data_IF_940116135669
#
_entry.id   IF_940116135669
#
_cell.length_a   1.000
_cell.length_b   1.000
_cell.length_c   1.000
_cell.angle_alpha   90.00
_cell.angle_beta   90.00
_cell.angle_gamma   90.00
#
_symmetry.space_group_name_H-M   'P 1'
#
loop_
_entity.id
_entity.type
_entity.pdbx_description
1 polymer ?
#
# COMPACT_ATOMS: atom_id res chain seq x y z
N UNK A 1 -24.28 -1.15 24.93
CA UNK A 1 -23.34 -1.42 24.36
C UNK A 1 -23.02 -0.42 23.48
N UNK A 2 -21.38 0.23 23.46
CA UNK A 2 -21.10 1.58 22.69
C UNK A 2 -21.89 1.49 21.22
N UNK A 3 -21.98 2.21 20.77
CA UNK A 3 -22.43 2.04 18.77
C UNK A 3 -21.14 1.80 17.80
N UNK A 4 -21.26 0.81 17.42
CA UNK A 4 -20.14 0.28 16.48
C UNK A 4 -19.47 1.22 15.62
N UNK A 5 -18.58 1.60 15.52
CA UNK A 5 -18.14 2.67 15.24
C UNK A 5 -18.01 2.37 13.69
N UNK A 6 -17.90 3.26 12.42
CA UNK A 6 -17.92 3.19 11.17
C UNK A 6 -16.55 2.15 10.70
N UNK A 7 -15.54 1.92 11.08
CA UNK A 7 -14.93 0.86 10.49
C UNK A 7 -14.84 -0.73 11.15
N UNK A 8 -15.11 -0.63 12.25
CA UNK A 8 -16.04 -1.77 12.89
C UNK A 8 -16.69 -2.32 11.79
N UNK A 9 -18.08 -1.46 11.24
CA UNK A 9 -18.82 -1.50 10.45
C UNK A 9 -18.30 -1.91 8.74
N UNK A 10 -17.56 -1.18 8.96
CA UNK A 10 -16.68 -1.66 7.37
C UNK A 10 -16.27 -2.88 7.37
N UNK A 11 -15.17 -3.63 8.52
CA UNK A 11 -14.53 -4.89 7.96
C UNK A 11 -15.88 -6.00 8.91
N UNK A 12 -16.89 -5.73 9.34
CA UNK A 12 -17.98 -6.94 9.85
C UNK A 12 -19.10 -7.03 9.03
N UNK A 13 -19.34 -5.73 8.33
CA UNK A 13 -20.91 -5.84 7.61
C UNK A 13 -20.34 -5.84 6.30
N UNK A 14 -19.35 -5.46 5.83
CA UNK A 14 -19.19 -5.26 4.19
C UNK A 14 -18.09 -6.04 3.99
N UNK A 15 -17.95 -5.90 2.41
CA UNK A 15 -16.69 -6.42 1.27
C UNK A 15 -15.48 -6.50 1.69
N UNK A 16 -15.46 -4.84 2.25
CA UNK A 16 -14.15 -4.12 2.27
C UNK A 16 -13.52 -4.33 3.80
N UNK A 17 -12.23 -4.51 3.85
CA UNK A 17 -11.27 -4.96 4.67
C UNK A 17 -10.23 -3.77 4.60
N UNK A 18 -9.88 -3.13 6.27
CA UNK A 18 -8.98 -2.04 6.17
C UNK A 18 -7.51 -2.50 7.13
N UNK A 19 -6.42 -1.74 6.59
CA UNK A 19 -5.33 -1.98 7.48
C UNK A 19 -4.66 -1.12 7.92
N UNK A 20 -4.36 -0.81 8.86
CA UNK A 20 -3.87 0.26 9.74
C UNK A 20 -2.25 0.77 8.93
N UNK A 21 -2.63 2.33 8.71
CA UNK A 21 -1.51 2.86 7.96
C UNK A 21 -0.14 3.42 8.78
N UNK A 22 -0.01 2.38 9.90
CA UNK A 22 1.46 3.52 10.93
C UNK A 22 2.15 1.93 10.89
N UNK A 23 3.39 2.55 11.85
CA UNK A 23 4.00 1.75 12.35
C UNK A 23 4.35 2.03 13.92
N UNK A 24 3.53 2.75 14.11
CA UNK A 24 3.91 2.97 16.20
C UNK A 24 2.58 1.87 16.41
N UNK A 25 3.53 1.30 17.80
CA UNK A 25 2.79 0.15 18.19
C UNK A 25 1.00 0.27 19.00
N UNK A 26 1.48 1.81 19.56
CA UNK A 26 0.25 2.54 20.21
C UNK A 26 -0.70 2.63 18.99
N UNK A 27 -0.57 2.85 18.11
CA UNK A 27 -2.20 3.37 16.61
C UNK A 27 -1.92 2.33 16.35
N UNK A 28 -1.07 0.94 16.16
CA UNK A 28 -1.82 -0.11 15.58
C UNK A 28 -2.82 -1.06 16.61
N UNK A 29 -2.51 -0.55 18.08
CA UNK A 29 -3.49 -1.22 19.10
C UNK A 29 -4.76 -0.83 18.69
N UNK A 30 -5.20 0.57 18.69
CA UNK A 30 -6.33 1.17 18.84
C UNK A 30 -6.84 0.76 16.91
N UNK A 31 -5.97 0.03 16.29
CA UNK A 31 -6.65 0.00 14.92
C UNK A 31 -7.04 -1.11 14.80
N UNK A 32 -6.69 -2.40 15.85
CA UNK A 32 -6.37 -3.42 16.13
C UNK A 32 -8.29 -3.79 16.62
N UNK A 33 -8.02 -3.35 17.47
CA UNK A 33 -9.76 -2.82 18.48
C UNK A 33 -10.76 -2.09 17.72
N UNK A 34 -10.80 -2.20 16.52
CA UNK A 34 -11.49 -1.09 15.42
C UNK A 34 -11.61 -1.72 14.28
N UNK A 35 -10.96 -3.25 14.32
CA UNK A 35 -11.27 -4.36 13.18
C UNK A 35 -10.40 -4.18 12.45
N UNK A 36 -9.25 -3.31 12.26
CA UNK A 36 -7.87 -3.42 11.35
C UNK A 36 -7.59 -5.01 11.10
N UNK A 37 -7.47 -5.80 9.76
CA UNK A 37 -7.18 -6.91 9.99
C UNK A 37 -5.71 -6.98 9.23
N UNK A 38 -4.61 -5.96 9.24
CA UNK A 38 -3.58 -6.03 8.87
C UNK A 38 -3.01 -4.52 8.91
N UNK A 39 -1.50 -4.37 8.67
CA UNK A 39 -0.53 -3.09 8.74
C UNK A 39 0.14 -2.70 7.03
N UNK A 40 -0.29 -1.70 7.33
CA UNK A 40 0.74 -0.88 5.90
C UNK A 40 1.83 -0.28 6.57
N UNK A 41 3.03 -0.62 6.23
CA UNK A 41 4.46 0.24 6.44
C UNK A 41 5.37 0.42 4.98
N UNK A 42 6.05 1.73 4.97
CA UNK A 42 7.11 2.06 4.64
C UNK A 42 8.00 2.72 4.95
N UNK A 43 9.15 3.01 4.64
CA UNK A 43 10.55 3.24 4.84
C UNK A 43 10.27 4.83 6.07
N UNK A 44 9.61 6.29 5.13
CA UNK A 44 8.72 7.15 5.84
C UNK A 44 8.23 6.49 7.42
N UNK A 45 7.31 5.84 7.18
CA UNK A 45 6.12 5.37 8.54
C UNK A 45 7.34 4.76 9.53
N UNK A 46 8.12 3.53 9.20
CA UNK A 46 8.90 2.90 9.91
C UNK A 46 10.26 4.22 10.83
N UNK A 47 10.80 4.98 9.81
CA UNK A 47 11.25 6.32 10.31
C UNK A 47 10.30 7.25 11.39
N UNK A 48 9.09 7.23 11.00
CA UNK A 48 8.43 7.90 11.83
C UNK A 48 7.96 7.41 13.23
N UNK A 49 8.34 5.65 13.01
CA UNK A 49 7.63 5.24 14.33
C UNK A 49 8.77 5.18 15.86
N UNK A 50 10.07 5.25 14.80
CA UNK A 50 10.96 4.94 16.06
C UNK A 50 11.82 6.51 16.25
N UNK A 51 11.02 7.66 15.21
CA UNK A 51 11.51 9.12 16.27
C UNK A 51 10.72 9.36 16.46
N UNK A 52 9.35 9.50 16.09
CA UNK A 52 8.33 10.50 16.99
C UNK A 52 7.62 10.07 18.32
N UNK A 53 8.29 8.50 18.76
CA UNK A 53 7.80 8.08 19.86
C UNK A 53 9.00 6.96 19.98
N UNK A 54 10.10 7.91 20.80
CA UNK A 54 11.65 6.89 21.21
C UNK A 54 11.35 6.09 21.87
N UNK A 55 10.60 6.59 23.16
CA UNK A 55 10.19 5.66 24.02
C UNK A 55 9.60 4.36 24.05
N UNK A 56 8.70 4.45 22.90
CA UNK A 56 8.35 2.67 22.74
C UNK A 56 9.79 1.71 22.11
N UNK A 57 10.42 2.28 21.85
CA UNK A 57 11.63 1.78 21.42
C UNK A 57 13.50 1.71 21.71
N UNK A 58 13.49 2.56 22.97
CA UNK A 58 14.69 3.17 23.08
C UNK A 58 16.36 2.07 23.22
N UNK A 59 15.82 1.00 24.76
CA UNK A 59 16.39 -0.17 24.14
C UNK A 59 17.04 -0.55 23.18
N UNK A 60 15.95 -1.24 22.03
CA UNK A 60 16.12 -1.94 20.38
C UNK A 60 16.84 -0.33 20.07
N UNK A 61 16.57 0.56 19.69
CA UNK A 61 17.36 1.38 19.25
C UNK A 61 18.59 1.25 19.60
N UNK A 62 18.79 1.27 20.72
CA UNK A 62 20.35 1.90 21.32
C UNK A 62 20.98 0.34 20.78
N UNK A 63 20.38 -0.43 21.02
CA UNK A 63 20.92 -1.76 20.45
C UNK A 63 21.99 -2.00 19.31
N UNK A 64 20.60 -1.68 18.81
CA UNK A 64 21.14 -1.78 17.06
C UNK A 64 22.18 -0.59 16.72
N UNK A 65 21.94 0.57 17.19
CA UNK A 65 22.75 1.78 16.95
C UNK A 65 23.91 1.41 17.23
N UNK A 66 24.08 1.15 18.71
CA UNK A 66 25.56 0.44 19.11
C UNK A 66 26.57 -0.97 18.70
N UNK A 67 25.34 -1.34 17.64
CA UNK A 67 26.00 -2.67 17.03
C UNK A 67 27.36 -2.43 15.81
N UNK A 68 28.01 -3.57 15.89
CA UNK A 68 29.06 -3.06 14.57
C UNK A 68 28.88 -3.30 13.56
N UNK A 69 27.67 -3.53 13.21
CA UNK A 69 26.86 -3.36 11.57
C UNK A 69 27.26 -2.17 10.98
N UNK A 70 27.27 -2.17 9.72
CA UNK A 70 27.12 -0.94 8.68
C UNK A 70 26.07 -0.35 8.96
N UNK A 71 25.65 0.69 8.08
CA UNK A 71 24.33 2.06 8.16
C UNK A 71 23.62 1.24 7.25
N UNK A 72 23.78 0.50 6.01
CA UNK A 72 22.63 -0.09 5.39
C UNK A 72 22.37 -1.52 6.49
N UNK A 73 22.66 -2.12 6.98
CA UNK A 73 22.50 -3.30 7.87
C UNK A 73 21.69 -2.91 9.24
N UNK A 74 22.14 -0.94 9.75
CA UNK A 74 21.37 -0.84 10.94
C UNK A 74 19.98 -0.58 10.02
N UNK A 75 20.09 0.24 8.54
CA UNK A 75 19.00 0.93 8.61
C UNK A 75 17.91 -0.61 8.24
N UNK A 76 18.53 -1.92 7.70
CA UNK A 76 17.31 -3.17 7.71
C UNK A 76 17.02 -3.04 8.88
N UNK A 77 17.59 -3.14 10.13
CA UNK A 77 17.46 -3.74 11.73
C UNK A 77 16.76 -2.94 12.05
N UNK A 78 16.54 -1.60 12.26
CA UNK A 78 15.87 -0.35 12.45
C UNK A 78 14.01 -1.22 11.63
N UNK A 79 13.89 -1.19 10.11
CA UNK A 79 13.07 -1.34 9.43
C UNK A 79 12.40 -2.57 10.15
N UNK A 80 13.44 -3.64 10.51
CA UNK A 80 13.01 -5.41 10.98
C UNK A 80 11.91 -5.15 12.14
N UNK A 81 12.52 -3.80 13.32
CA UNK A 81 12.58 -3.90 14.40
C UNK A 81 10.79 -3.16 14.68
N UNK A 82 10.69 -2.55 13.72
CA UNK A 82 8.97 -1.83 13.70
C UNK A 82 8.59 -2.89 12.85
N UNK A 83 8.89 -3.36 11.82
CA UNK A 83 8.02 -4.50 11.12
C UNK A 83 7.75 -5.56 11.86
N UNK A 84 8.49 -6.19 12.64
CA UNK A 84 8.13 -7.64 13.48
C UNK A 84 7.33 -7.48 14.82
N UNK A 85 7.34 -6.17 15.23
CA UNK A 85 7.11 -5.99 16.38
C UNK A 85 4.93 -5.90 15.86
N UNK A 86 4.95 -5.27 14.78
CA UNK A 86 3.28 -5.40 14.00
C UNK A 86 3.65 -6.32 13.85
N UNK A 87 4.14 -7.20 12.99
CA UNK A 87 4.22 -8.94 12.51
C UNK A 87 3.25 -9.09 14.09
N UNK A 88 4.26 -9.36 15.16
CA UNK A 88 3.56 -10.41 16.27
C UNK A 88 2.28 -9.65 16.97
N UNK A 89 1.84 -8.08 16.50
CA UNK A 89 0.35 -7.80 17.05
C UNK A 89 -0.36 -8.66 16.36
N UNK A 90 -0.62 -9.08 15.52
CA UNK A 90 -1.06 -9.94 13.85
C UNK A 90 -1.18 -11.24 14.07
N UNK A 91 -0.14 -12.14 14.82
CA UNK A 91 -0.15 -13.23 14.85
C UNK A 91 -1.46 -14.28 14.99
N UNK A 92 -1.80 -13.93 16.36
CA UNK A 92 -3.28 -14.55 16.18
C UNK A 92 -4.67 -14.53 15.66
N UNK A 93 -4.09 -13.30 14.75
CA UNK A 93 -4.91 -12.76 13.90
C UNK A 93 -4.69 -14.04 12.11
N UNK A 94 -3.35 -13.67 12.41
CA UNK A 94 -2.27 -14.66 11.24
C UNK A 94 -2.96 -16.12 11.72
N UNK A 95 -2.99 -16.54 12.72
CA UNK A 95 -3.26 -18.23 12.51
C UNK A 95 -4.71 -18.47 12.66
N UNK A 96 -5.45 -17.60 13.50
CA UNK A 96 -6.80 -18.21 13.43
C UNK A 96 -7.60 -17.80 11.99
N UNK A 97 -6.85 -17.29 10.98
CA UNK A 97 -8.01 -16.74 9.35
C UNK A 97 -7.00 -17.65 8.76
N UNK A 98 -5.90 -18.91 9.30
CA UNK A 98 -5.10 -19.65 8.38
C UNK A 98 -4.68 -19.39 7.48
N UNK A 99 -3.77 -17.99 7.76
CA UNK A 99 -2.64 -17.52 6.87
C UNK A 99 -3.55 -16.57 5.33
N UNK A 100 -4.79 -16.07 5.98
CA UNK A 100 -5.55 -15.09 4.94
C UNK A 100 -5.74 -13.95 5.31
N UNK A 101 -5.36 -13.30 6.53
CA UNK A 101 -5.43 -11.64 6.64
C UNK A 101 -4.21 -12.17 8.09
N UNK A 102 -3.82 -10.68 8.46
CA UNK A 102 -2.86 -10.56 9.56
C UNK A 102 -1.77 -10.54 8.97
N UNK A 103 -1.23 -9.77 7.97
CA UNK A 103 -0.21 -9.36 6.92
C UNK A 103 -0.21 -7.71 7.40
N UNK A 104 1.73 -7.82 7.64
CA UNK A 104 1.67 -7.10 7.23
C UNK A 104 3.11 -6.38 6.56
N UNK A 105 3.44 -5.25 5.56
CA UNK A 105 3.86 -5.14 4.78
C UNK A 105 5.26 -4.29 5.12
N UNK A 106 6.59 -4.73 4.59
CA UNK A 106 7.86 -4.93 4.91
C UNK A 106 8.14 -4.17 3.38
N UNK A 107 8.72 -2.96 3.00
CA UNK A 107 8.93 -2.40 1.74
C UNK A 107 10.65 -2.23 1.72
N UNK A 108 10.76 -2.72 0.56
CA UNK A 108 12.09 -2.79 -0.01
C UNK A 108 12.90 -1.28 -0.17
N UNK A 109 14.52 -0.93 -0.23
CA UNK A 109 14.64 0.16 -0.23
C UNK A 109 14.10 0.61 -1.35
N UNK A 110 13.65 2.04 -1.80
CA UNK A 110 12.88 2.69 -2.49
C UNK A 110 14.03 3.41 -3.75
N UNK A 111 15.11 3.46 -3.45
CA UNK A 111 16.19 3.70 -4.35
C UNK A 111 16.79 3.09 -5.06
N UNK A 112 16.38 1.47 -4.98
CA UNK A 112 16.55 0.28 -5.93
C UNK A 112 15.48 -0.48 -6.54
N UNK A 113 14.48 0.52 -6.65
CA UNK A 113 13.31 0.63 -7.30
C UNK A 113 13.49 -0.19 -9.21
N UNK A 114 15.02 0.63 -9.76
CA UNK A 114 15.43 0.03 -11.20
C UNK A 114 16.15 -1.47 -10.56
N UNK A 115 16.94 -1.54 -9.80
CA UNK A 115 17.53 -3.00 -9.53
C UNK A 115 16.91 -4.30 -9.02
N UNK A 116 16.38 -5.20 -10.09
CA UNK A 116 15.98 -6.50 -9.59
C UNK A 116 16.80 -7.08 -8.52
N UNK A 117 18.27 -7.54 -8.78
CA UNK A 117 18.73 -8.55 -8.19
C UNK A 117 18.77 -7.74 -6.48
N UNK A 118 18.89 -6.52 -6.21
CA UNK A 118 18.67 -6.13 -5.20
C UNK A 118 17.40 -6.11 -3.98
N UNK A 119 16.58 -5.76 -5.08
CA UNK A 119 14.94 -5.60 -4.27
C UNK A 119 14.62 -7.08 -3.79
N UNK A 120 15.05 -8.13 -5.50
CA UNK A 120 14.77 -9.48 -4.81
C UNK A 120 15.66 -10.40 -3.84
N UNK A 121 17.02 -10.17 -3.30
CA UNK A 121 17.88 -10.57 -2.39
C UNK A 121 17.50 -9.86 -1.09
N UNK A 122 16.70 -8.40 -1.00
CA UNK A 122 16.57 -7.98 -0.02
C UNK A 122 14.72 -8.44 0.50
N UNK A 123 13.88 -8.57 -0.48
CA UNK A 123 12.68 -9.26 -0.54
C UNK A 123 12.47 -10.27 0.06
N UNK A 124 13.40 -11.32 -0.20
CA UNK A 124 13.72 -12.94 0.49
C UNK A 124 14.16 -12.48 1.97
N UNK A 125 15.19 -11.71 1.96
CA UNK A 125 15.70 -11.74 3.88
C UNK A 125 14.64 -10.88 4.39
N UNK A 126 13.72 -10.09 3.89
CA UNK A 126 12.59 -9.75 4.24
C UNK A 126 11.24 -10.47 4.88
N UNK A 127 10.70 -11.46 3.91
CA UNK A 127 10.21 -12.57 4.07
C UNK A 127 10.55 -13.45 5.13
N UNK A 128 11.64 -13.47 5.56
CA UNK A 128 12.47 -14.15 6.62
C UNK A 128 11.85 -13.54 7.76
N UNK A 129 11.68 -12.39 8.04
CA UNK A 129 11.82 -11.92 9.43
C UNK A 129 10.42 -12.60 10.44
N UNK A 130 8.95 -12.94 9.47
CA UNK A 130 8.47 -13.32 10.59
C UNK A 130 7.05 -13.84 8.90
N UNK A 131 6.21 -15.02 8.95
CA UNK A 131 5.35 -15.71 8.29
C UNK A 131 4.20 -14.59 8.28
N UNK A 132 4.04 -13.97 8.31
CA UNK A 132 3.03 -13.02 7.74
C UNK A 132 3.88 -11.65 7.40
N UNK A 133 4.81 -11.42 7.07
CA UNK A 133 5.27 -10.76 6.27
C UNK A 133 4.80 -10.55 4.69
N UNK A 134 4.30 -9.53 4.13
CA UNK A 134 4.15 -8.95 2.73
C UNK A 134 5.28 -8.31 2.26
N UNK A 135 6.05 -8.76 1.57
CA UNK A 135 7.08 -8.18 0.82
C UNK A 135 6.82 -6.79 -0.10
N UNK A 136 6.82 -5.95 0.18
CA UNK A 136 6.64 -4.37 -0.64
C UNK A 136 7.46 -4.15 -1.72
N UNK A 137 7.24 -4.29 -2.76
CA UNK A 137 8.14 -3.66 -3.95
C UNK A 137 7.60 -2.92 -4.77
N UNK A 138 8.42 -1.75 -4.93
CA UNK A 138 7.84 -0.76 -6.22
C UNK A 138 7.37 -1.46 -7.59
N UNK A 139 6.49 -0.52 -8.06
CA UNK A 139 5.69 -1.06 -9.08
C UNK A 139 6.43 -0.94 -10.45
N UNK A 140 7.55 -0.74 -10.99
CA UNK A 140 8.52 -0.44 -12.17
C UNK A 140 8.88 -2.23 -13.08
N UNK A 141 9.40 -1.87 -13.81
CA UNK A 141 9.60 -3.22 -15.05
C UNK A 141 10.74 -4.33 -14.13
N UNK A 142 11.44 -3.81 -13.70
CA UNK A 142 12.22 -4.39 -12.27
C UNK A 142 11.82 -5.35 -11.16
N UNK A 143 10.65 -4.32 -10.44
CA UNK A 143 9.95 -4.72 -9.41
C UNK A 143 8.66 -5.63 -9.82
N UNK A 144 8.19 -5.54 -11.13
CA UNK A 144 7.14 -6.77 -11.62
C UNK A 144 8.14 -8.10 -11.63
N UNK A 145 9.24 -8.24 -11.91
CA UNK A 145 10.09 -9.28 -12.00
C UNK A 145 10.38 -9.55 -10.58
N UNK A 146 10.21 -8.84 -9.81
CA UNK A 146 10.66 -9.43 -8.18
C UNK A 146 9.33 -9.95 -7.95
N UNK A 147 8.12 -9.26 -8.06
CA UNK A 147 7.19 -9.36 -7.29
C UNK A 147 6.86 -11.12 -8.15
N UNK A 148 6.82 -11.36 -9.28
CA UNK A 148 6.49 -12.57 -10.14
C UNK A 148 7.67 -13.69 -9.39
N UNK A 149 9.13 -13.53 -9.23
CA UNK A 149 9.83 -14.65 -8.13
C UNK A 149 9.52 -14.68 -6.98
N UNK A 150 9.09 -13.53 -6.07
CA UNK A 150 8.78 -14.01 -5.04
C UNK A 150 7.21 -14.71 -4.53
N UNK A 151 6.10 -14.38 -5.45
CA UNK A 151 5.14 -14.81 -5.87
C UNK A 151 5.53 -16.68 -6.41
N UNK A 152 6.11 -16.79 -7.17
CA UNK A 152 6.90 -18.32 -7.55
C UNK A 152 7.42 -18.91 -5.86
N UNK A 153 8.21 -17.96 -5.37
CA UNK A 153 8.48 -18.86 -3.90
C UNK A 153 7.71 -19.26 -3.04
N UNK A 154 6.05 -18.79 -3.38
CA UNK A 154 5.38 -18.84 -2.03
C UNK A 154 5.19 -17.57 -1.14
N UNK A 155 5.85 -16.23 -1.55
CA UNK A 155 6.50 -15.66 -0.36
C UNK A 155 4.71 -14.64 -0.86
N UNK A 156 4.52 -13.74 0.71
CA UNK A 156 3.26 -12.89 0.21
C UNK A 156 4.19 -11.87 -0.28
N UNK A 157 3.18 -10.92 -1.02
CA UNK A 157 4.19 -9.55 -2.18
C UNK A 157 2.73 -8.68 -2.14
N UNK A 158 3.56 -7.56 -2.02
CA UNK A 158 2.62 -6.23 -2.28
C UNK A 158 3.25 -5.16 -3.12
N UNK A 159 2.84 -5.11 -4.40
CA UNK A 159 3.03 -4.11 -5.17
C UNK A 159 2.78 -2.97 -5.25
N UNK A 160 3.87 -1.79 -4.69
CA UNK A 160 3.34 -0.39 -4.26
C UNK A 160 4.14 0.50 -4.98
N UNK A 161 3.92 1.86 -4.44
CA UNK A 161 4.35 3.08 -5.50
C UNK A 161 3.90 3.17 -7.21
N UNK A 162 2.56 2.87 -6.77
CA UNK A 162 1.41 2.60 -7.81
C UNK A 162 0.50 3.67 -8.22
N UNK A 163 -0.12 4.33 -9.12
CA UNK A 163 -0.92 4.93 -9.59
C UNK A 163 -1.88 4.98 -10.30
N UNK A 164 -1.46 3.57 -11.37
CA UNK A 164 -2.33 3.24 -12.68
C UNK A 164 -2.80 2.20 -12.92
N UNK A 165 -4.06 2.23 -13.45
CA UNK A 165 -4.33 1.07 -14.14
C UNK A 165 -4.23 0.32 -14.46
N UNK A 166 -2.89 0.68 -15.45
CA UNK A 166 -1.96 -0.62 -15.85
C UNK A 166 -0.90 -1.14 -14.72
N UNK A 167 -0.58 -0.08 -13.91
CA UNK A 167 0.39 -0.86 -12.72
C UNK A 167 -0.49 -1.84 -12.27
N UNK A 168 -2.03 -1.64 -11.49
CA UNK A 168 -2.37 -2.45 -10.85
C UNK A 168 -2.80 -4.18 -12.31
N UNK A 169 -3.04 -3.99 -13.02
CA UNK A 169 -2.74 -4.90 -14.07
C UNK A 169 -1.75 -5.74 -14.24
N UNK A 170 -0.69 -5.19 -13.90
CA UNK A 170 0.49 -5.71 -14.52
C UNK A 170 0.65 -6.68 -12.65
N UNK A 171 0.94 -6.11 -11.81
CA UNK A 171 0.93 -6.59 -10.28
C UNK A 171 0.19 -7.98 -10.52
N UNK A 172 -1.11 -7.80 -10.96
CA UNK A 172 -1.71 -8.85 -10.60
C UNK A 172 -1.81 -9.84 -11.53
N UNK A 173 -0.73 -9.49 -12.92
CA UNK A 173 -0.54 -10.35 -13.86
C UNK A 173 0.79 -11.25 -13.67
N UNK A 174 2.06 -10.46 -12.86
CA UNK A 174 3.07 -10.40 -12.42
C UNK A 174 2.82 -12.00 -11.27
N UNK A 175 1.88 -11.70 -10.25
CA UNK A 175 1.65 -12.50 -9.75
C UNK A 175 0.88 -13.77 -10.09
N UNK A 176 0.08 -13.61 -11.14
CA UNK A 176 -0.39 -14.72 -11.41
C UNK A 176 0.44 -15.57 -12.31
N UNK A 177 1.36 -15.04 -12.94
CA UNK A 177 2.92 -16.02 -13.33
C UNK A 177 3.23 -16.80 -12.43
N UNK A 178 3.81 -16.01 -11.03
CA UNK A 178 4.20 -16.20 -10.27
C UNK A 178 3.45 -17.36 -9.82
N UNK A 179 2.19 -17.47 -9.10
CA UNK A 179 2.03 -18.14 -8.81
C UNK A 179 1.42 -19.62 -9.33
N UNK A 180 1.35 -19.66 -10.63
CA UNK A 180 1.44 -20.72 -11.47
C UNK A 180 2.36 -21.50 -11.46
N UNK A 181 4.14 -21.07 -11.62
CA UNK A 181 5.13 -21.26 -11.26
C UNK A 181 5.65 -22.06 -9.09
N UNK A 182 4.86 -21.14 -8.27
CA UNK A 182 4.69 -22.13 -7.48
C UNK A 182 4.02 -23.15 -6.99
N UNK A 183 2.84 -23.35 -7.92
CA UNK A 183 2.14 -24.77 -7.53
C UNK A 183 2.81 -25.57 -8.41
N UNK A 184 3.19 -25.19 -9.71
CA UNK A 184 4.53 -26.17 -10.08
C UNK A 184 5.11 -26.69 -9.50
N UNK A 185 5.69 -26.13 -8.64
CA UNK A 185 6.85 -26.38 -7.87
C UNK A 185 6.16 -27.00 -6.45
N UNK A 186 4.82 -27.25 -6.40
CA UNK A 186 4.36 -28.17 -5.09
C UNK A 186 3.98 -27.12 -3.86
N UNK A 187 4.59 -25.69 -4.25
CA UNK A 187 4.23 -25.19 -3.03
C UNK A 187 2.83 -23.88 -3.26
N UNK A 188 2.49 -23.69 -1.73
CA UNK A 188 1.06 -22.81 -2.17
C UNK A 188 1.93 -21.23 -2.49
N UNK A 189 0.70 -20.76 -3.20
CA UNK A 189 1.09 -19.31 -4.04
C UNK A 189 1.06 -18.59 -2.53
N UNK A 190 2.03 -17.26 -2.06
CA UNK A 190 1.13 -16.35 -1.28
C UNK A 190 0.17 -15.64 -1.41
N UNK A 191 -0.24 -14.41 -0.95
CA UNK A 191 -1.15 -13.45 -1.40
C UNK A 191 -0.77 -12.50 -1.81
N UNK A 192 -1.27 -11.49 -2.58
CA UNK A 192 -1.03 -10.45 -3.92
C UNK A 192 -1.32 -9.62 -3.26
N UNK A 193 -1.54 -7.94 -2.46
CA UNK A 193 -1.78 -6.48 -2.93
C UNK A 193 -1.48 -5.71 -3.99
N UNK A 194 -2.09 -5.21 -4.77
CA UNK A 194 -1.98 -4.27 -5.59
C UNK A 194 -2.26 -3.34 -5.28
N UNK A 195 -1.24 -1.88 -4.74
CA UNK A 195 -1.41 -0.78 -3.98
C UNK A 195 -1.50 -0.04 -4.75
N UNK A 196 -2.96 0.83 -4.63
CA UNK A 196 -3.12 2.14 -5.50
C UNK A 196 -2.84 3.21 -4.57
N UNK A 197 -2.49 4.17 -4.98
CA UNK A 197 -1.68 5.31 -3.92
C UNK A 197 -2.84 6.75 -4.18
N UNK A 198 -4.17 6.26 -4.38
CA UNK A 198 -5.05 7.29 -5.41
C UNK A 198 -5.18 9.04 -4.62
N UNK A 199 -4.83 9.33 -3.01
CA UNK A 199 -4.18 10.60 -2.70
C UNK A 199 -3.36 11.28 -3.61
N UNK A 200 -1.92 10.61 -3.56
CA UNK A 200 -1.31 10.99 -4.27
C UNK A 200 -1.04 11.43 -5.62
N UNK A 201 -1.98 10.48 -6.50
CA UNK A 201 -2.65 10.94 -7.67
C UNK A 201 -3.26 12.38 -7.44
N UNK A 202 -4.31 12.40 -7.07
CA UNK A 202 -4.65 13.38 -6.55
C UNK A 202 -3.92 14.98 -6.40
N UNK A 203 -2.83 14.88 -5.51
CA UNK A 203 -2.17 15.87 -5.28
C UNK A 203 -0.95 16.01 -6.45
N UNK A 204 -0.71 14.87 -7.12
CA UNK A 204 0.03 14.93 -8.25
C UNK A 204 -0.87 15.66 -9.69
N UNK A 205 -1.97 15.68 -10.08
CA UNK A 205 -3.29 15.96 -10.62
C UNK A 205 -3.10 17.31 -10.75
N UNK A 206 -3.22 17.45 -9.24
CA UNK A 206 -3.51 19.01 -8.62
C UNK A 206 -2.61 20.20 -9.40
N UNK A 207 -1.53 19.51 -8.88
CA UNK A 207 -0.43 20.42 -9.70
C UNK A 207 0.25 20.25 -11.18
N UNK A 208 -0.27 19.45 -11.67
CA UNK A 208 -0.23 19.69 -13.21
C UNK A 208 -0.91 20.05 -13.61
N UNK A 209 -2.63 20.39 -13.21
CA UNK A 209 -3.43 21.40 -13.83
C UNK A 209 -3.09 22.58 -13.29
N UNK A 210 -2.48 22.98 -12.70
CA UNK A 210 -2.06 24.47 -12.33
C UNK A 210 -1.03 24.68 -13.50
N UNK A 211 -0.18 23.50 -13.83
CA UNK A 211 0.93 24.24 -15.14
C UNK A 211 -0.20 23.77 -16.52
N UNK A 212 -0.99 22.98 -17.29
CA UNK A 212 -1.82 22.87 -18.28
C UNK A 212 -2.58 23.56 -18.60
N UNK A 213 -3.22 24.39 -17.44
CA UNK A 213 -4.68 25.53 -17.42
C UNK A 213 -5.89 24.09 -17.90
N UNK A 214 -6.14 22.98 -17.08
CA UNK A 214 -6.58 22.11 -16.96
C UNK A 214 -8.17 22.41 -17.12
N UNK A 215 -9.43 21.75 -18.09
CA UNK A 215 -10.68 21.94 -17.68
C UNK A 215 -11.06 21.83 -16.05
N UNK A 216 -10.40 20.47 -15.50
CA UNK A 216 -10.93 19.71 -14.46
C UNK A 216 -10.94 20.72 -13.25
N UNK A 217 -11.71 20.69 -12.33
CA UNK A 217 -11.46 21.73 -11.25
C UNK A 217 -10.94 21.02 -10.41
N UNK A 218 -10.22 21.69 -8.99
CA UNK A 218 -9.68 20.82 -7.64
C UNK A 218 -10.93 20.14 -7.50
N UNK A 219 -11.88 20.12 -7.50
CA UNK A 219 -12.97 19.24 -7.40
C UNK A 219 -12.87 18.08 -8.42
N UNK A 220 -13.00 18.17 -9.21
CA UNK A 220 -13.10 17.17 -10.27
C UNK A 220 -11.69 16.23 -9.99
N UNK A 221 -10.21 16.84 -9.63
CA UNK A 221 -9.30 16.29 -9.55
C UNK A 221 -9.22 15.58 -8.33
N UNK A 222 -9.84 15.67 -7.28
CA UNK A 222 -10.80 15.06 -5.95
C UNK A 222 -11.06 13.82 -6.22
N UNK A 223 -11.78 13.49 -7.46
CA UNK A 223 -12.12 12.48 -7.65
C UNK A 223 -11.37 11.51 -8.67
N UNK A 224 -10.39 11.76 -8.95
CA UNK A 224 -9.16 10.85 -9.65
C UNK A 224 -8.73 10.51 -9.25
N UNK A 225 -8.28 9.61 -8.37
CA UNK A 225 -7.61 8.63 -7.96
C UNK A 225 -9.25 7.29 -7.55
N UNK A 226 -10.65 7.80 -6.98
CA UNK A 226 -11.87 6.86 -6.98
C UNK A 226 -12.28 6.84 -8.47
N UNK A 227 -11.72 7.36 -9.48
CA UNK A 227 -12.32 6.88 -10.65
C UNK A 227 -11.06 6.09 -10.72
N UNK A 228 -10.00 6.17 -10.83
CA UNK A 228 -9.05 4.77 -11.30
C UNK A 228 -9.09 3.60 -10.80
N UNK A 229 -9.57 3.94 -8.76
CA UNK A 229 -9.71 2.97 -7.96
C UNK A 229 -11.11 2.09 -8.54
N UNK A 230 -11.94 3.10 -9.09
CA UNK A 230 -12.97 1.88 -9.52
C UNK A 230 -13.04 1.29 -10.75
N UNK A 231 -12.36 1.99 -11.63
CA UNK A 231 -11.99 1.51 -12.93
C UNK A 231 -10.98 0.09 -12.41
N UNK A 232 -10.23 0.29 -12.15
CA UNK A 232 -9.29 -1.24 -11.74
C UNK A 232 -9.73 -2.10 -10.62
N UNK A 233 -10.45 -1.77 -10.18
CA UNK A 233 -11.47 -2.62 -9.80
C UNK A 233 -12.73 -3.47 -10.13
N UNK A 234 -13.18 -3.20 -11.12
CA UNK A 234 -13.71 -3.38 -12.30
C UNK A 234 -13.34 -4.53 -13.08
N UNK A 235 -12.10 -3.92 -13.52
CA UNK A 235 -10.96 -4.89 -14.33
C UNK A 235 -10.43 -6.50 -13.77
N UNK A 236 -10.56 -5.72 -12.47
CA UNK A 236 -9.78 -7.35 -11.61
C UNK A 236 -11.05 -8.35 -11.54
N UNK A 237 -12.81 -8.04 -10.87
CA UNK A 237 -13.68 -8.54 -10.99
C UNK A 237 -13.68 -9.22 -12.43
N UNK A 238 -13.85 -8.61 -13.70
CA UNK A 238 -13.92 -8.57 -14.48
C UNK A 238 -12.57 -10.11 -15.06
N UNK A 239 -11.47 -9.76 -15.22
CA UNK A 239 -10.49 -10.95 -15.43
C UNK A 239 -10.52 -11.89 -14.58
N UNK A 240 -10.78 -11.54 -13.47
CA UNK A 240 -11.05 -13.31 -11.94
C UNK A 240 -10.00 -12.74 -11.27
N UNK A 241 -8.95 -11.90 -11.11
CA UNK A 241 -7.28 -11.61 -11.11
C UNK A 241 -7.64 -11.92 -9.00
N UNK A 242 -6.69 -12.86 -8.76
CA UNK A 242 -6.39 -13.23 -7.47
C UNK A 242 -5.86 -12.70 -6.02
N UNK A 243 -5.30 -11.15 -7.14
CA UNK A 243 -4.69 -10.41 -6.54
C UNK A 243 -5.85 -9.30 -5.86
N UNK A 244 -5.96 -8.77 -4.35
CA UNK A 244 -6.48 -7.87 -3.82
C UNK A 244 -5.86 -6.06 -4.20
N UNK A 245 -6.76 -5.66 -4.19
CA UNK A 245 -6.66 -3.84 -4.86
C UNK A 245 -6.52 -3.29 -3.30
N UNK A 246 -5.33 -2.35 -2.92
CA UNK A 246 -5.38 -1.96 -1.65
C UNK A 246 -5.13 -0.25 -2.07
N UNK A 247 -5.65 0.11 -1.45
CA UNK A 247 -5.97 1.33 -1.74
C UNK A 247 -5.49 2.50 -0.54
N UNK A 248 -4.20 3.05 -0.77
CA UNK A 248 -3.52 3.81 -0.10
C UNK A 248 -3.68 5.38 -0.01
N UNK A 249 -2.84 6.07 0.57
CA UNK A 249 -2.50 7.26 0.76
C UNK A 249 -3.96 8.30 0.51
N UNK A 250 -4.58 7.77 1.46
CA UNK A 250 -5.98 8.37 1.63
C UNK A 250 -5.73 10.01 1.79
N UNK A 251 -6.93 10.88 1.27
CA UNK A 251 -6.93 12.64 1.36
C UNK A 251 -7.72 12.95 2.36
N UNK A 252 -8.66 12.32 2.62
CA UNK A 252 -10.15 12.45 3.23
C UNK A 252 -10.92 10.86 3.39
N UNK A 253 -12.04 11.56 4.78
CA UNK A 253 -12.34 10.07 4.80
C UNK A 253 -13.54 9.88 4.08
N UNK A 254 -13.29 10.91 2.65
CA UNK A 254 -14.47 10.08 1.55
C UNK A 254 -13.61 9.30 0.79
N UNK A 255 -12.38 8.91 0.77
CA UNK A 255 -12.03 7.84 -0.02
C UNK A 255 -12.18 6.72 0.19
N UNK A 256 -12.16 6.18 2.03
CA UNK A 256 -13.00 5.26 2.52
C UNK A 256 -14.04 4.82 2.03
N UNK A 257 -15.44 5.77 2.39
CA UNK A 257 -16.80 5.98 2.10
C UNK A 257 -16.89 5.48 0.86
N UNK A 258 -16.42 6.39 -0.20
CA UNK A 258 -16.93 6.21 -1.80
C UNK A 258 -16.37 4.66 -1.97
N UNK A 259 -15.71 4.02 -1.36
CA UNK A 259 -15.29 2.74 -1.78
C UNK A 259 -15.64 1.54 -1.09
N UNK A 260 -16.51 1.83 0.20
CA UNK A 260 -16.93 1.03 1.00
C UNK A 260 -18.28 -0.61 0.36
N UNK A 261 -18.04 -1.31 0.64
CA UNK A 261 -18.54 -2.66 -0.19
C UNK A 261 -17.94 -3.27 -0.93
N UNK A 262 -16.76 -2.77 -1.50
CA UNK A 262 -15.91 -3.26 -2.81
C UNK A 262 -15.20 -4.28 -1.91
N UNK A 263 -14.91 -5.55 -2.36
CA UNK A 263 -13.71 -6.46 -1.80
C UNK A 263 -12.41 -6.31 -2.29
N UNK A 264 -12.10 -5.12 -1.13
CA UNK A 264 -10.70 -4.12 -1.41
C UNK A 264 -10.22 -4.18 -0.13
N UNK A 265 -8.74 -3.61 -0.08
CA UNK A 265 -8.56 -3.27 1.24
C UNK A 265 -8.14 -1.95 1.05
N UNK A 266 -8.46 -1.10 1.96
CA UNK A 266 -8.61 0.88 2.59
C UNK A 266 -7.27 0.31 3.50
N UNK A 267 -5.84 1.25 3.08
CA UNK A 267 -4.77 1.22 3.92
C UNK A 267 -5.32 2.98 4.72
N UNK A 268 -5.46 2.78 5.71
CA UNK A 268 -6.06 4.15 6.67
C UNK A 268 -5.02 4.83 7.24
N UNK A 269 -4.28 5.81 7.50
CA UNK A 269 -4.09 6.65 8.49
C UNK A 269 -4.49 7.03 9.80
N UNK A 270 -3.86 6.74 10.59
CA UNK A 270 -4.04 6.78 11.84
C UNK A 270 -4.89 8.11 12.40
N UNK A 271 -5.20 9.50 11.78
CA UNK A 271 -5.50 11.17 11.30
C UNK A 271 -7.11 9.93 10.98
N UNK A 272 -7.27 9.19 10.14
CA UNK A 272 -8.98 9.11 9.40
C UNK A 272 -8.97 8.09 9.69
N UNK A 273 -8.54 7.21 10.41
CA UNK A 273 -9.19 6.19 11.25
C UNK A 273 -9.91 6.60 13.05
N UNK A 274 -9.33 7.85 13.87
CA UNK A 274 -10.31 8.47 14.57
C UNK A 274 -11.41 9.39 13.94
N UNK A 275 -11.26 9.66 13.14
CA UNK A 275 -12.46 10.82 12.49
C UNK A 275 -13.93 9.78 11.99
N UNK A 276 -12.92 8.51 11.30
CA UNK A 276 -13.89 6.91 11.01
C UNK A 276 -15.17 6.66 12.43
N UNK A 277 -13.92 6.91 13.60
CA UNK A 277 -14.38 6.51 14.63
C UNK A 277 -15.35 7.21 15.71
N UNK A 278 -14.83 8.60 15.70
CA UNK A 278 -15.53 9.56 16.56
C UNK A 278 -16.68 10.48 16.05
N UNK A 279 -16.68 10.52 14.66
CA UNK A 279 -18.02 10.68 13.83
C UNK A 279 -18.76 9.49 13.23
N UNK A 280 -20.35 10.18 13.51
CA UNK A 280 -21.09 10.05 13.24
C UNK A 280 -21.18 9.47 11.37
N UNK A 281 -20.55 8.72 10.87
CA UNK A 281 -20.33 8.40 9.49
C UNK A 281 -21.33 7.49 9.03
N UNK A 282 -22.04 7.89 7.65
CA UNK A 282 -23.30 7.12 7.27
C UNK A 282 -22.52 5.79 7.30
N UNK A 283 -23.41 4.19 7.24
CA UNK A 283 -22.67 3.47 7.43
C UNK A 283 -23.35 2.71 5.88
N UNK A 284 -22.79 2.95 4.91
CA UNK A 284 -23.68 2.83 3.13
C UNK A 284 -22.20 2.21 2.56
N UNK A 285 -22.48 1.14 1.92
CA UNK A 285 -22.13 0.71 0.65
C UNK A 285 -22.24 1.51 -0.99
N UNK A 286 -20.64 2.42 -0.75
CA UNK A 286 -20.85 3.31 -2.20
C UNK A 286 -20.15 3.20 -3.27
N UNK A 287 -19.54 1.89 -3.29
CA UNK A 287 -18.43 1.56 -4.29
C UNK A 287 -19.23 1.44 -5.80
N UNK A 288 -20.20 1.27 -5.91
CA UNK A 288 -21.49 0.79 -7.20
C UNK A 288 -21.67 2.10 -8.06
N UNK A 289 -21.37 3.67 -6.84
CA UNK A 289 -21.92 4.30 -7.45
C UNK A 289 -20.53 4.90 -8.31
N UNK A 290 -21.04 4.89 -9.43
CA UNK A 290 -19.95 5.63 -10.48
C UNK A 290 -19.59 7.25 -10.23
N UNK A 291 -18.10 7.33 -10.71
CA UNK A 291 -17.90 9.13 -10.70
C UNK A 291 -18.52 9.66 -11.89
N UNK A 292 -18.98 10.76 -11.94
CA UNK A 292 -19.93 11.30 -12.80
C UNK A 292 -19.32 11.43 -14.15
N UNK A 293 -19.76 11.01 -15.32
CA UNK A 293 -19.17 11.10 -16.68
C UNK A 293 -18.73 12.63 -16.99
N UNK A 294 -19.75 13.70 -16.54
CA UNK A 294 -18.68 15.00 -16.66
C UNK A 294 -17.66 14.92 -16.03
N UNK A 295 -17.52 14.93 -14.79
CA UNK A 295 -16.20 14.49 -14.16
C UNK A 295 -14.84 13.96 -14.86
N UNK A 296 -15.49 12.67 -15.10
CA UNK A 296 -14.50 12.11 -16.30
C UNK A 296 -14.56 12.58 -17.47
N UNK A 297 -15.23 13.57 -18.07
CA UNK A 297 -14.92 13.88 -19.54
C UNK A 297 -13.89 15.38 -19.45
N UNK A 298 -13.96 16.06 -17.78
CA UNK A 298 -13.24 16.64 -17.58
C UNK A 298 -11.40 16.65 -17.24
N UNK A 299 -11.66 15.36 -16.56
CA UNK A 299 -10.63 14.60 -15.86
C UNK A 299 -9.65 14.27 -17.40
N UNK A 300 -10.29 13.72 -18.32
CA UNK A 300 -9.87 13.03 -19.34
C UNK A 300 -9.04 14.08 -20.40
N UNK A 301 -9.74 15.30 -20.36
CA UNK A 301 -8.46 16.53 -20.71
C UNK A 301 -7.23 16.52 -20.46
N UNK A 302 -6.73 16.38 -19.01
CA UNK A 302 -5.44 16.04 -18.53
C UNK A 302 -4.61 14.65 -18.68
N UNK A 303 -3.72 14.82 -19.62
CA UNK A 303 -2.61 13.37 -20.42
C UNK A 303 -2.46 12.68 -19.79
N UNK A 304 -1.97 13.35 -17.75
CA UNK A 304 -1.74 12.34 -16.88
C UNK A 304 -2.56 11.71 -16.17
N UNK A 305 -3.95 11.94 -15.82
CA UNK A 305 -5.08 11.03 -15.86
C UNK A 305 -5.63 10.29 -16.71
N UNK A 306 -5.55 10.26 -18.23
CA UNK A 306 -5.58 9.43 -19.33
C UNK A 306 -4.75 8.15 -18.81
N UNK A 307 -3.30 8.74 -18.50
CA UNK A 307 -2.29 7.73 -18.80
C UNK A 307 -2.50 7.15 -17.34
N UNK A 308 -3.13 7.02 -16.19
CA UNK A 308 -2.98 6.37 -14.92
C UNK A 308 -4.94 5.73 -14.96
N UNK A 309 -5.35 5.87 -16.17
CA UNK A 309 -6.91 5.84 -16.38
C UNK A 309 -7.20 4.55 -17.16
N UNK A 310 -6.70 4.78 -17.77
CA UNK A 310 -6.56 3.68 -19.24
C UNK A 310 -5.89 2.34 -18.65
N UNK A 311 -6.24 1.20 -19.33
CA UNK A 311 -5.75 -0.15 -19.21
C UNK A 311 -3.69 -0.26 -19.74
N UNK A 312 -3.75 0.41 -20.76
CA UNK A 312 -2.99 0.51 -21.37
C UNK A 312 -1.88 2.46 -21.54
N UNK A 313 -2.64 2.61 -20.58
CA UNK A 313 -2.33 4.15 -20.85
C UNK A 313 -0.64 4.35 -20.06
N UNK A 314 0.06 3.36 -19.44
CA UNK A 314 1.42 3.39 -19.39
C UNK A 314 1.80 1.95 -19.44
N UNK A 315 2.94 1.64 -20.42
CA UNK A 315 3.84 0.59 -20.21
C UNK A 315 4.32 0.44 -19.00
N UNK A 316 5.12 -1.14 -18.58
CA UNK A 316 6.05 -1.36 -17.70
C UNK A 316 7.28 -0.50 -17.61
N UNK A 317 7.62 -0.55 -18.87
CA UNK A 317 9.05 0.36 -19.09
C UNK A 317 8.94 1.43 -19.13
N UNK A 318 7.32 2.35 -18.61
CA UNK A 318 7.11 4.02 -18.66
C UNK A 318 7.07 3.88 -16.74
N UNK A 319 6.57 2.64 -16.04
CA UNK A 319 6.16 2.71 -14.90
C UNK A 319 7.27 3.65 -14.10
N UNK A 320 8.34 3.58 -14.25
CA UNK A 320 9.95 4.43 -13.02
C UNK A 320 9.56 5.75 -13.91
N UNK A 321 9.43 6.26 -14.87
CA UNK A 321 9.27 7.30 -15.45
C UNK A 321 8.18 8.36 -15.26
N UNK A 322 6.95 7.60 -15.04
CA UNK A 322 5.93 8.24 -14.26
C UNK A 322 6.34 9.69 -13.75
N UNK A 323 5.57 10.96 -13.55
CA UNK A 323 6.03 11.89 -12.39
C UNK A 323 5.65 11.38 -11.14
N UNK A 324 4.17 11.08 -11.12
CA UNK A 324 4.33 10.57 -9.91
C UNK A 324 5.41 9.47 -8.92
N UNK A 325 5.77 8.35 -9.62
CA UNK A 325 6.70 7.34 -9.39
C UNK A 325 7.41 7.80 -8.70
N UNK A 326 8.11 8.69 -9.98
CA UNK A 326 9.58 9.42 -9.43
C UNK A 326 9.30 10.34 -7.82
N UNK A 327 8.60 11.35 -8.21
CA UNK A 327 8.45 12.06 -6.74
C UNK A 327 8.37 11.01 -5.84
N UNK A 328 7.07 9.79 -5.70
CA UNK A 328 7.01 9.11 -4.61
C UNK A 328 8.41 8.15 -4.11
N UNK A 329 8.67 7.74 -4.79
CA UNK A 329 10.57 6.88 -5.01
C UNK A 329 11.68 8.28 -3.86
N UNK A 330 11.38 9.36 -5.18
CA UNK A 330 12.44 10.36 -4.33
C UNK A 330 11.99 10.64 -2.98
N UNK A 331 11.10 10.78 -2.60
CA UNK A 331 10.11 11.12 -1.05
C UNK A 331 10.44 10.33 -0.01
N UNK A 332 10.23 8.68 -0.51
CA UNK A 332 10.15 7.60 0.55
C UNK A 332 12.15 7.35 0.30
N UNK A 333 12.27 7.51 -0.31
CA UNK A 333 14.62 7.60 -0.23
C UNK A 333 14.69 8.31 1.05
N UNK A 334 14.03 10.04 0.79
CA UNK A 334 14.84 10.88 1.49
C UNK A 334 14.19 10.81 2.74
N UNK A 335 13.02 10.76 2.75
CA UNK A 335 12.40 10.95 4.02
C UNK A 335 12.01 9.86 5.28
N UNK A 336 12.49 8.77 4.66
CA UNK A 336 12.28 7.47 5.38
C UNK A 336 13.33 6.44 5.29
N UNK A 337 14.04 6.36 3.75
CA UNK A 337 15.36 5.61 4.22
C UNK A 337 16.64 5.97 4.91
N UNK A 338 16.85 7.12 3.91
CA UNK A 338 18.33 8.08 4.09
C UNK A 338 17.56 8.09 5.93
N UNK A 339 16.78 8.84 6.37
CA UNK A 339 16.49 9.30 7.89
C UNK A 339 16.95 8.05 8.49
N UNK A 340 16.71 6.64 8.47
CA UNK A 340 16.92 5.79 9.06
C UNK A 340 18.11 5.33 8.97
N UNK A 341 19.09 5.95 8.09
CA UNK A 341 20.65 5.61 7.48
C UNK A 341 21.00 6.63 8.50
N UNK A 342 20.93 8.27 8.79
CA UNK A 342 21.22 9.28 9.35
C UNK A 342 21.18 8.44 10.93
N UNK A 343 20.23 7.77 11.73
CA UNK A 343 20.49 7.53 13.11
C UNK A 343 21.61 7.01 13.42
N UNK A 344 21.91 7.75 14.83
CA UNK A 344 23.42 7.25 15.12
C UNK A 344 22.94 7.27 16.93
#
# INVERSE_FOLDING_TARGET
MPAQSYLQWLSECTATNWWCDSGTPSEIDVALQHGAVGITTNPPLCAAAVSQKPEEWREQIETILQSAQDAPSKTEALIRLVVTQGARKLDALFARSSGTLGYICAQVDPAKAGTREEMLAMGRRFAAWAPNISVKVPVTSAGLDVLEELAAEGIAVTGTVSFSVSQMLAVAEAHARGARRARANGKTPGPCNAVLMIGRLDDYLMEVAADNRAKASPADIQKAGLAVAKRAYSLFKERGYAAKILVAALRGTYHATELAGADMILSIHPKYQRMLIDQDVLKEEKYAVPVEPQILERLSSMKEFVRAYEPDGLSPAEFIRFGVTQRTLAQFTETGWKRLEAMR
#
